data_IF_596412324079
#
_entry.id   IF_596412324079
#
_cell.length_a   1.000
_cell.length_b   1.000
_cell.length_c   1.000
_cell.angle_alpha   90.00
_cell.angle_beta   90.00
_cell.angle_gamma   90.00
#
_symmetry.space_group_name_H-M   'P 1'
#
loop_
_entity.id
_entity.type
_entity.pdbx_description
1 polymer ?
#
# COMPACT_ATOMS: atom_id res chain seq x y z
N UNK A 1 41.65 13.93 -6.84
CA UNK A 1 42.45 12.81 -6.15
C UNK A 1 41.80 11.35 -6.72
N UNK A 2 42.70 10.90 -7.00
CA UNK A 2 42.55 9.07 -7.82
C UNK A 2 40.91 8.32 -7.59
N UNK A 3 40.04 8.10 -8.03
CA UNK A 3 39.04 7.33 -7.47
C UNK A 3 39.50 5.88 -7.89
N UNK A 4 39.87 5.67 -6.62
CA UNK A 4 40.16 4.28 -6.14
C UNK A 4 38.90 3.59 -5.88
N UNK A 5 38.31 2.87 -7.01
CA UNK A 5 37.00 2.14 -7.10
C UNK A 5 36.89 1.15 -5.53
N UNK A 6 35.68 1.83 -5.11
CA UNK A 6 35.18 0.35 -3.87
C UNK A 6 35.85 -1.11 -4.29
N UNK A 7 36.55 -1.80 -2.85
CA UNK A 7 36.56 -3.04 -3.32
C UNK A 7 35.03 -3.77 -3.45
N UNK A 8 35.39 -5.06 -4.25
CA UNK A 8 34.17 -5.58 -4.73
C UNK A 8 33.49 -6.27 -3.39
N UNK A 9 33.81 -6.97 -2.55
CA UNK A 9 32.86 -6.94 -1.22
C UNK A 9 32.24 -5.79 -0.72
N UNK A 10 32.69 -4.99 -0.36
CA UNK A 10 32.29 -3.54 0.12
C UNK A 10 31.09 -3.25 -1.28
N UNK A 11 31.06 -3.35 -2.39
CA UNK A 11 30.13 -2.89 -3.50
C UNK A 11 28.84 -3.77 -2.88
N UNK A 12 28.98 -5.19 -2.89
CA UNK A 12 27.97 -5.99 -2.82
C UNK A 12 27.77 -5.91 -1.85
N UNK A 13 28.07 -5.70 -0.59
CA UNK A 13 27.34 -5.31 0.47
C UNK A 13 26.64 -4.10 0.51
N UNK A 14 27.08 -3.06 0.17
CA UNK A 14 26.47 -1.47 -0.11
C UNK A 14 25.07 -1.59 -1.38
N UNK A 15 25.40 -2.75 -1.91
CA UNK A 15 24.33 -3.47 -3.33
C UNK A 15 22.88 -3.76 -2.50
N UNK A 16 23.39 -4.96 -1.23
CA UNK A 16 22.79 -5.77 -0.48
C UNK A 16 22.12 -4.72 0.79
N UNK A 17 22.70 -3.87 1.35
CA UNK A 17 21.94 -2.68 1.92
C UNK A 17 21.15 -1.79 1.49
N UNK A 18 21.18 -1.46 -0.08
CA UNK A 18 20.06 -0.87 -0.67
C UNK A 18 19.30 -1.51 -0.78
N UNK A 19 19.13 -2.57 -1.59
CA UNK A 19 18.13 -3.55 -1.75
C UNK A 19 17.13 -3.83 -0.58
N UNK A 20 17.90 -4.05 1.03
CA UNK A 20 17.09 -4.04 1.93
C UNK A 20 16.49 -2.83 2.50
N UNK A 21 17.07 -2.09 2.15
CA UNK A 21 16.27 -0.50 2.45
C UNK A 21 15.07 0.05 1.47
N UNK A 22 14.93 -0.77 0.42
CA UNK A 22 14.24 -1.08 -0.76
C UNK A 22 12.96 -1.72 -0.17
N UNK A 23 13.19 -3.07 0.02
CA UNK A 23 12.29 -4.07 0.29
C UNK A 23 11.89 -3.55 1.73
N UNK A 24 12.12 -2.69 2.44
CA UNK A 24 11.83 -2.13 3.89
C UNK A 24 10.83 -0.68 3.60
N UNK A 25 10.96 -0.17 2.09
CA UNK A 25 9.82 0.85 1.72
C UNK A 25 8.94 0.39 1.11
N UNK A 26 8.48 -0.89 0.82
CA UNK A 26 7.38 -2.02 0.92
C UNK A 26 7.68 -2.07 -0.76
N UNK A 27 8.75 -1.87 -1.53
CA UNK A 27 8.88 -2.16 -3.16
C UNK A 27 8.51 -3.29 -3.16
N UNK A 28 8.03 -3.78 -4.75
CA UNK A 28 8.58 -5.03 -5.18
C UNK A 28 9.73 -6.04 -4.93
N UNK A 29 9.61 -6.94 -5.32
CA UNK A 29 10.93 -7.90 -5.53
C UNK A 29 10.91 -7.58 -6.73
N UNK A 30 10.53 -7.61 -7.86
CA UNK A 30 11.00 -7.53 -9.18
C UNK A 30 11.16 -5.79 -9.47
N UNK A 31 10.65 -4.99 -8.67
CA UNK A 31 11.29 -3.76 -8.91
C UNK A 31 12.54 -3.41 -8.04
N UNK A 32 12.37 -3.90 -6.71
CA UNK A 32 14.10 -3.98 -6.48
C UNK A 32 15.30 -4.55 -6.88
N UNK A 33 14.91 -5.65 -7.86
CA UNK A 33 15.92 -6.45 -8.44
C UNK A 33 16.33 -5.11 -9.91
N UNK A 34 15.20 -5.00 -10.68
CA UNK A 34 15.70 -3.76 -11.30
C UNK A 34 16.50 -2.44 -11.35
N UNK A 35 15.79 -2.07 -9.59
CA UNK A 35 17.02 -1.06 -9.92
C UNK A 35 18.40 -1.24 -8.93
N UNK A 36 18.53 -2.78 -8.49
CA UNK A 36 19.92 -2.61 -8.54
C UNK A 36 20.84 -3.18 -9.83
N UNK A 37 20.05 -3.80 -10.36
CA UNK A 37 20.40 -4.39 -11.72
C UNK A 37 21.38 -2.78 -12.24
N UNK A 38 20.29 -1.89 -12.41
CA UNK A 38 20.62 -0.32 -12.89
C UNK A 38 21.63 0.32 -12.55
N UNK A 39 21.81 0.07 -10.97
CA UNK A 39 22.82 1.00 -10.09
C UNK A 39 24.35 0.45 -10.25
N UNK A 40 24.04 -1.56 -10.58
CA UNK A 40 25.51 -2.36 -10.63
C UNK A 40 26.18 -2.27 -11.88
N UNK A 41 25.27 -1.68 -12.81
CA UNK A 41 25.74 -1.64 -14.11
C UNK A 41 26.54 -0.23 -14.62
N UNK A 42 25.48 0.91 -13.66
CA UNK A 42 27.14 2.41 -13.28
C UNK A 42 27.96 2.23 -12.42
N UNK A 43 27.49 1.29 -11.09
CA UNK A 43 28.94 1.68 -10.03
C UNK A 43 29.84 0.57 -10.82
N UNK A 44 29.67 -0.45 -11.30
CA UNK A 44 30.69 -1.40 -11.36
C UNK A 44 30.69 -1.81 -12.94
N UNK A 45 31.09 -0.98 -13.81
CA UNK A 45 30.95 -1.60 -15.58
C UNK A 45 31.97 -2.51 -15.60
N UNK A 46 31.38 -3.56 -15.96
CA UNK A 46 32.18 -5.20 -16.05
C UNK A 46 31.99 -6.08 -15.40
N UNK A 47 31.53 -5.71 -13.66
CA UNK A 47 31.46 -7.17 -12.85
C UNK A 47 29.52 -7.21 -13.18
N UNK A 48 30.04 -8.62 -13.73
CA UNK A 48 28.94 -9.62 -13.79
C UNK A 48 28.22 -9.59 -12.34
N UNK A 49 27.40 -9.76 -11.84
CA UNK A 49 26.19 -9.04 -11.01
C UNK A 49 25.09 -10.06 -10.90
N UNK A 50 25.00 -11.49 -10.02
CA UNK A 50 23.70 -11.69 -10.27
C UNK A 50 22.83 -11.31 -8.63
N UNK A 51 21.32 -11.02 -8.60
CA UNK A 51 20.94 -10.75 -7.37
C UNK A 51 19.80 -12.24 -7.30
N UNK A 52 19.73 -12.51 -5.77
CA UNK A 52 18.71 -13.40 -5.49
C UNK A 52 17.89 -12.41 -4.00
N UNK A 53 16.65 -12.43 -4.40
CA UNK A 53 15.87 -11.49 -3.42
C UNK A 53 14.55 -12.19 -2.84
N UNK A 54 14.28 -12.20 -2.19
CA UNK A 54 13.47 -12.36 -1.16
C UNK A 54 12.70 -11.84 -0.06
N UNK A 55 11.29 -11.67 0.33
CA UNK A 55 10.63 -10.10 0.81
C UNK A 55 11.64 -9.78 2.24
N UNK A 56 12.57 -10.52 2.71
CA UNK A 56 13.36 -9.92 3.93
C UNK A 56 14.98 -10.33 3.34
N UNK A 57 15.27 -10.57 2.27
CA UNK A 57 16.78 -11.23 2.45
C UNK A 57 17.29 -10.65 0.76
N UNK A 58 18.45 -10.18 0.77
CA UNK A 58 18.59 -9.62 -0.38
C UNK A 58 20.40 -10.63 -0.85
N UNK A 59 20.85 -11.51 -1.85
CA UNK A 59 21.76 -12.26 -2.38
C UNK A 59 22.00 -11.59 -3.24
N UNK A 60 23.83 -11.33 -2.86
CA UNK A 60 24.63 -10.50 -4.16
C UNK A 60 25.56 -11.16 -4.41
N UNK A 61 25.49 -12.00 -5.73
CA UNK A 61 26.58 -12.94 -5.68
C UNK A 61 27.85 -12.85 -7.57
N UNK A 62 28.65 -12.50 -7.92
CA UNK A 62 29.46 -12.54 -8.46
C UNK A 62 29.53 -14.30 -9.46
N UNK A 63 29.09 -14.71 -10.40
CA UNK A 63 28.99 -15.32 -11.20
C UNK A 63 30.48 -15.93 -11.62
N UNK A 64 31.35 -17.25 -11.15
CA UNK A 64 32.66 -17.48 -12.16
C UNK A 64 33.63 -16.55 -10.99
N UNK A 65 33.11 -15.89 -9.93
CA UNK A 65 34.00 -15.71 -8.55
C UNK A 65 34.09 -16.90 -7.83
N UNK A 66 35.41 -17.18 -7.45
CA UNK A 66 35.16 -18.60 -5.65
C UNK A 66 34.64 -17.10 -4.84
N UNK A 67 34.55 -15.86 -4.84
CA UNK A 67 34.14 -14.87 -3.61
C UNK A 67 33.06 -15.73 -3.48
N UNK A 68 32.65 -15.62 -1.69
CA UNK A 68 31.28 -15.94 -0.97
C UNK A 68 30.35 -15.10 -1.49
N UNK A 69 28.94 -15.75 -1.76
CA UNK A 69 27.96 -14.68 -1.89
C UNK A 69 27.65 -13.71 -0.89
N UNK A 70 27.15 -12.60 -1.43
CA UNK A 70 27.06 -11.65 -0.06
C UNK A 70 25.33 -11.60 0.37
N UNK A 71 25.42 -11.97 1.55
CA UNK A 71 23.58 -11.48 2.00
C UNK A 71 23.79 -11.16 2.85
N UNK A 72 23.25 -10.51 2.89
CA UNK A 72 22.03 -8.92 3.52
C UNK A 72 20.73 -9.02 4.04
N UNK A 73 20.53 -9.85 5.05
CA UNK A 73 18.94 -9.80 5.93
C UNK A 73 18.41 -8.64 6.49
N UNK A 74 17.52 -8.08 6.32
CA UNK A 74 16.98 -7.01 6.79
C UNK A 74 16.36 -7.00 7.99
N UNK A 75 17.04 -6.48 8.65
CA UNK A 75 16.64 -6.64 10.43
C UNK A 75 15.61 -5.67 11.15
N UNK A 76 15.68 -4.67 10.13
CA UNK A 76 14.76 -3.62 10.38
C UNK A 76 13.11 -3.39 10.49
N UNK A 77 12.32 -2.36 10.86
CA UNK A 77 11.15 -2.20 11.14
C UNK A 77 11.06 -1.49 9.51
N UNK A 78 9.55 -1.39 9.19
CA UNK A 78 9.11 -0.86 7.53
C UNK A 78 9.17 0.73 7.98
N UNK A 79 9.93 1.24 6.69
CA UNK A 79 10.13 2.65 6.54
C UNK A 79 9.06 3.49 6.76
N UNK A 80 9.24 4.59 7.53
CA UNK A 80 7.77 6.12 7.32
C UNK A 80 8.08 6.13 5.82
N UNK A 81 6.25 6.80 5.42
CA UNK A 81 6.21 7.03 3.74
C UNK A 81 7.61 8.25 3.54
N UNK A 82 7.68 9.07 4.64
CA UNK A 82 9.31 9.74 4.23
C UNK A 82 10.81 9.38 4.30
N UNK A 83 10.68 8.01 5.03
CA UNK A 83 11.69 7.67 4.75
C UNK A 83 11.70 7.02 3.41
N UNK A 84 10.77 5.71 2.86
CA UNK A 84 10.70 5.26 1.69
C UNK A 84 11.06 6.48 0.46
N UNK A 85 10.32 7.50 0.76
CA UNK A 85 10.46 8.72 -0.36
C UNK A 85 11.97 8.89 -0.38
N UNK A 86 12.55 8.87 0.62
CA UNK A 86 14.20 9.38 0.59
C UNK A 86 15.11 8.40 0.21
N UNK A 87 14.57 7.13 0.37
CA UNK A 87 14.92 5.96 -0.39
C UNK A 87 14.93 5.80 -1.44
N UNK A 88 14.00 6.00 -2.42
CA UNK A 88 13.38 5.87 -3.83
C UNK A 88 14.44 7.21 -4.65
N UNK A 89 14.58 8.38 -3.87
CA UNK A 89 15.38 9.54 -4.52
C UNK A 89 16.65 9.02 -4.42
N UNK A 90 17.09 8.16 -3.46
CA UNK A 90 18.57 7.90 -3.42
C UNK A 90 18.78 7.13 -4.43
N UNK A 91 18.07 5.69 -4.70
CA UNK A 91 17.89 4.62 -5.79
C UNK A 91 18.37 5.68 -7.18
N UNK A 92 17.22 6.55 -6.89
CA UNK A 92 17.38 7.39 -8.71
C UNK A 92 18.62 8.29 -8.70
N UNK A 93 18.73 8.47 -7.80
CA UNK A 93 20.33 9.58 -8.13
C UNK A 93 21.15 8.68 -8.30
N UNK A 94 21.32 7.06 -7.18
CA UNK A 94 22.24 6.50 -8.17
C UNK A 94 22.42 5.68 -9.38
N UNK A 95 20.64 5.53 -10.01
CA UNK A 95 21.08 4.99 -11.17
C UNK A 95 21.33 6.39 -12.34
N UNK A 96 20.81 7.37 -12.30
CA UNK A 96 20.88 8.51 -12.98
C UNK A 96 22.74 8.91 -13.00
N UNK A 97 23.60 8.43 -11.57
CA UNK A 97 24.83 8.73 -11.38
C UNK A 97 25.48 9.76 -11.23
N UNK A 98 23.97 10.71 -10.58
CA UNK A 98 24.47 12.24 -10.03
C UNK A 98 25.10 12.06 -8.49
N UNK A 99 24.73 10.73 -7.57
CA UNK A 99 25.14 10.12 -6.52
C UNK A 99 26.38 8.84 -6.88
N UNK A 100 27.31 8.75 -6.20
CA UNK A 100 28.48 7.72 -6.27
C UNK A 100 28.19 6.38 -5.20
N UNK A 101 28.18 5.20 -5.39
CA UNK A 101 27.86 4.31 -4.57
C UNK A 101 28.26 4.70 -3.26
N UNK A 102 29.92 4.57 -3.48
CA UNK A 102 30.46 5.08 -2.21
C UNK A 102 30.01 6.03 -0.93
N UNK A 103 28.93 7.06 -1.27
CA UNK A 103 28.27 7.74 -1.04
C UNK A 103 26.82 7.29 0.34
N UNK A 104 26.28 6.12 -0.37
CA UNK A 104 25.28 5.21 -0.08
C UNK A 104 25.08 4.66 1.29
N UNK A 105 26.12 3.97 2.02
CA UNK A 105 26.19 3.87 3.25
C UNK A 105 25.70 4.97 4.28
N UNK A 106 26.37 6.14 4.12
CA UNK A 106 26.07 7.82 5.03
C UNK A 106 24.74 7.60 4.46
N UNK A 107 24.34 7.82 3.60
CA UNK A 107 22.95 8.17 3.10
C UNK A 107 21.55 7.61 3.91
N UNK A 108 21.75 5.88 3.82
CA UNK A 108 21.29 5.06 4.00
C UNK A 108 21.32 5.25 5.37
N UNK A 109 21.92 5.58 6.72
CA UNK A 109 21.60 5.29 7.88
C UNK A 109 21.15 7.32 8.03
N UNK A 110 21.54 8.33 7.19
CA UNK A 110 20.48 9.58 7.64
C UNK A 110 19.48 9.26 6.68
N UNK A 111 18.75 8.46 5.94
CA UNK A 111 17.11 8.31 5.92
C UNK A 111 16.60 7.16 7.32
N UNK A 112 17.40 6.53 7.71
CA UNK A 112 16.92 5.81 8.75
C UNK A 112 16.90 6.62 10.15
N UNK A 113 18.23 7.35 10.43
CA UNK A 113 18.35 8.31 11.49
C UNK A 113 16.98 9.34 10.98
N UNK A 114 16.15 10.21 10.49
CA UNK A 114 14.94 10.59 9.99
C UNK A 114 14.19 10.86 11.33
N UNK A 115 13.76 11.79 12.08
CA UNK A 115 13.16 11.76 13.16
C UNK A 115 12.08 11.90 12.93
N UNK A 116 10.97 11.40 13.67
CA UNK A 116 9.46 11.39 13.70
C UNK A 116 9.38 12.25 15.09
N UNK A 117 8.38 13.05 14.59
CA UNK A 117 7.98 13.78 15.58
C UNK A 117 6.73 13.24 16.14
N UNK A 118 6.47 12.83 17.64
CA UNK A 118 5.61 12.35 18.19
C UNK A 118 4.79 11.06 17.78
N UNK A 119 5.51 9.60 17.87
CA UNK A 119 5.60 8.82 16.67
C UNK A 119 4.48 7.85 16.79
N UNK A 120 4.28 7.72 18.39
CA UNK A 120 3.14 7.48 19.22
C UNK A 120 2.02 8.67 18.61
N UNK A 121 1.59 9.31 19.08
CA UNK A 121 0.38 10.00 18.83
C UNK A 121 -0.04 10.12 17.24
N UNK A 122 0.89 10.24 16.57
CA UNK A 122 0.87 10.23 15.54
C UNK A 122 -0.05 8.95 14.72
N UNK A 123 0.01 7.85 15.13
CA UNK A 123 -0.26 6.39 14.98
C UNK A 123 -1.76 6.15 15.44
N UNK A 124 -1.34 6.73 16.66
CA UNK A 124 -3.17 6.41 17.24
C UNK A 124 -3.73 7.68 17.05
N UNK A 125 -3.87 8.76 16.71
CA UNK A 125 -4.66 9.59 15.75
C UNK A 125 -5.15 9.23 14.17
N UNK A 126 -3.62 8.99 13.69
CA UNK A 126 -4.11 8.21 12.49
C UNK A 126 -4.45 7.09 12.77
N UNK A 127 -4.52 6.00 13.10
CA UNK A 127 -5.42 5.14 13.29
C UNK A 127 -6.84 5.70 13.24
N UNK A 128 -7.43 6.34 14.12
CA UNK A 128 -8.53 6.86 14.28
C UNK A 128 -9.28 7.65 13.51
N UNK A 129 -8.58 8.84 12.63
CA UNK A 129 -9.23 9.63 11.22
C UNK A 129 -9.36 8.50 10.19
N UNK A 130 -8.43 6.99 10.25
CA UNK A 130 -8.57 5.79 9.47
C UNK A 130 -10.09 5.21 9.38
N UNK A 131 -9.82 4.82 10.61
CA UNK A 131 -11.40 4.45 10.99
C UNK A 131 -12.43 5.41 11.17
N UNK A 132 -12.37 6.56 11.45
CA UNK A 132 -13.62 7.62 11.03
C UNK A 132 -13.62 7.80 9.78
N UNK A 133 -12.76 7.69 8.67
CA UNK A 133 -13.32 8.25 7.36
C UNK A 133 -13.46 6.41 6.69
N UNK A 134 -13.09 5.69 6.80
CA UNK A 134 -13.88 4.71 6.16
C UNK A 134 -14.98 4.66 6.43
N UNK A 135 -15.52 4.29 7.73
CA UNK A 135 -16.79 4.23 8.20
C UNK A 135 -17.50 4.96 7.50
N UNK A 136 -17.29 6.43 7.58
CA UNK A 136 -17.56 7.14 6.53
C UNK A 136 -18.28 7.37 5.36
N UNK A 137 -16.92 7.22 4.17
CA UNK A 137 -16.47 6.50 3.40
C UNK A 137 -17.61 5.48 2.87
N UNK A 138 -17.70 4.07 3.85
CA UNK A 138 -18.87 3.26 3.40
C UNK A 138 -20.22 3.45 3.69
N UNK A 139 -20.01 4.89 4.30
CA UNK A 139 -21.61 5.46 4.62
C UNK A 139 -22.14 4.59 6.11
N UNK A 140 -21.89 4.18 6.66
CA UNK A 140 -22.15 3.93 7.96
C UNK A 140 -23.14 5.06 8.70
N UNK A 141 -24.23 4.72 9.65
CA UNK A 141 -24.76 5.77 10.66
C UNK A 141 -23.88 6.57 10.98
N UNK A 142 -24.05 7.88 11.33
CA UNK A 142 -23.38 8.50 12.44
C UNK A 142 -23.17 8.06 13.44
N UNK A 143 -23.79 7.20 14.73
CA UNK A 143 -23.54 6.52 15.30
C UNK A 143 -22.12 5.74 15.33
N UNK A 144 -21.78 4.78 14.10
CA UNK A 144 -20.80 3.90 13.49
C UNK A 144 -19.83 4.59 13.43
N UNK A 145 -20.30 5.64 12.77
CA UNK A 145 -18.85 6.61 12.22
C UNK A 145 -17.94 7.40 13.57
N UNK A 146 -18.83 7.62 14.68
CA UNK A 146 -18.56 8.40 15.95
C UNK A 146 -17.83 6.91 16.85
N UNK A 147 -18.63 6.10 17.01
CA UNK A 147 -17.88 4.58 17.36
C UNK A 147 -16.52 4.23 17.30
N UNK A 148 -16.33 3.94 15.49
CA UNK A 148 -14.93 3.48 14.34
C UNK A 148 -14.22 4.59 15.16
N UNK A 149 -14.58 5.79 15.20
CA UNK A 149 -13.06 6.59 15.72
C UNK A 149 -12.74 6.28 17.13
N UNK A 150 -13.53 6.03 18.15
CA UNK A 150 -13.25 5.80 19.51
C UNK A 150 -12.80 4.68 19.53
N UNK A 151 -12.84 3.72 18.98
CA UNK A 151 -12.48 1.94 19.11
C UNK A 151 -11.22 1.86 18.63
N UNK A 152 -11.08 3.04 17.25
CA UNK A 152 -9.49 3.45 16.07
C UNK A 152 -8.65 3.93 16.95
N UNK A 153 -9.04 4.80 18.01
CA UNK A 153 -8.27 5.06 18.72
C UNK A 153 -7.73 4.35 19.88
N UNK A 154 -8.37 3.08 20.50
CA UNK A 154 -7.98 2.14 20.89
C UNK A 154 -7.46 0.87 20.59
N UNK A 155 -7.50 0.51 19.65
CA UNK A 155 -6.76 0.04 18.53
C UNK A 155 -5.64 -0.03 17.87
N UNK A 156 -4.93 1.61 17.69
CA UNK A 156 -3.75 2.29 17.38
C UNK A 156 -3.32 2.60 18.37
N UNK A 157 -4.04 2.14 20.08
CA UNK A 157 -3.26 2.50 21.29
C UNK A 157 -2.71 1.22 21.79
N UNK A 158 -3.70 0.19 21.32
CA UNK A 158 -3.49 -1.35 21.68
C UNK A 158 -1.97 -1.81 20.62
N UNK A 159 -2.09 -1.43 19.66
CA UNK A 159 -0.64 -1.39 18.47
C UNK A 159 0.34 -1.30 19.35
N UNK A 160 0.58 -0.05 19.92
CA UNK A 160 1.83 0.71 20.49
C UNK A 160 2.39 -0.36 21.28
N UNK A 161 1.51 -1.31 22.25
CA UNK A 161 2.04 -2.02 23.54
C UNK A 161 2.41 -3.10 22.58
N UNK A 162 1.51 -3.79 21.34
CA UNK A 162 1.31 -5.33 21.08
C UNK A 162 2.88 -5.39 20.27
N UNK A 163 3.24 -4.00 19.30
CA UNK A 163 4.43 -4.02 18.76
C UNK A 163 5.46 -4.03 19.52
N UNK A 164 5.84 -4.05 21.00
CA UNK A 164 7.08 -4.47 22.03
C UNK A 164 7.68 -6.02 21.77
N UNK A 165 6.36 -6.61 21.76
CA UNK A 165 6.41 -8.06 22.06
C UNK A 165 6.20 -9.07 20.78
N UNK A 166 7.29 -10.06 20.10
CA UNK A 166 7.26 -10.03 18.90
C UNK A 166 5.90 -11.56 18.74
N UNK A 167 6.10 -11.97 20.26
CA UNK A 167 4.51 -13.07 20.05
C UNK A 167 3.35 -12.30 20.59
N UNK A 168 2.85 -11.16 20.76
CA UNK A 168 1.75 -10.12 20.48
C UNK A 168 1.35 -10.01 19.13
N UNK A 169 2.80 -9.06 18.68
CA UNK A 169 2.77 -8.90 17.07
C UNK A 169 1.74 -9.90 16.22
N UNK A 170 2.17 -11.17 16.40
CA UNK A 170 1.65 -12.50 15.79
C UNK A 170 0.62 -12.54 15.84
N UNK A 171 -0.34 -12.02 17.07
CA UNK A 171 -1.66 -12.47 16.98
C UNK A 171 -2.91 -11.00 17.37
N UNK A 172 -2.12 -9.82 16.59
CA UNK A 172 -2.65 -8.66 17.14
C UNK A 172 -3.53 -8.46 16.23
N UNK A 173 -3.68 -8.94 15.00
CA UNK A 173 -4.87 -8.81 13.94
C UNK A 173 -6.10 -9.60 14.61
N UNK A 174 -6.45 -10.59 15.30
CA UNK A 174 -6.97 -11.30 16.02
C UNK A 174 -7.67 -10.28 17.12
N UNK A 175 -7.15 -9.87 17.76
CA UNK A 175 -7.21 -9.26 19.17
C UNK A 175 -7.62 -8.37 18.86
N UNK A 176 -7.25 -6.85 17.88
CA UNK A 176 -7.71 -6.12 17.30
C UNK A 176 -9.40 -6.11 16.89
N UNK A 177 -9.30 -7.10 16.03
CA UNK A 177 -10.20 -7.37 15.52
C UNK A 177 -11.60 -7.90 16.94
N UNK A 178 -11.13 -8.98 18.05
CA UNK A 178 -11.96 -9.20 18.64
C UNK A 178 -12.28 -8.19 19.76
N UNK A 179 -11.53 -7.28 19.81
CA UNK A 179 -11.66 -5.88 20.57
C UNK A 179 -13.09 -5.24 20.13
N UNK A 180 -11.93 -4.66 18.85
CA UNK A 180 -13.40 -3.73 17.75
C UNK A 180 -14.78 -4.21 18.25
N UNK A 181 -15.21 -5.65 17.28
CA UNK A 181 -16.71 -6.12 17.58
C UNK A 181 -17.24 -6.91 18.86
N UNK A 182 -16.11 -6.62 20.09
CA UNK A 182 -17.04 -6.53 21.64
C UNK A 182 -17.39 -4.85 21.78
N UNK A 183 -16.66 -3.97 21.19
CA UNK A 183 -17.20 -2.77 21.76
C UNK A 183 -18.43 -2.27 21.10
N UNK A 184 -17.77 -2.50 19.81
CA UNK A 184 -18.98 -2.05 19.40
C UNK A 184 -20.22 -3.01 19.27
N UNK A 185 -20.06 -4.22 19.67
CA UNK A 185 -21.86 -4.72 20.32
C UNK A 185 -22.30 -4.58 21.09
N UNK A 186 -21.33 -4.35 22.08
CA UNK A 186 -21.73 -3.87 23.73
C UNK A 186 -22.51 -2.54 23.67
N UNK A 187 -21.99 -1.82 22.61
CA UNK A 187 -23.17 -0.58 22.47
C UNK A 187 -23.81 -0.37 21.80
N UNK A 188 -24.01 -1.22 20.43
CA UNK A 188 -24.70 -1.58 19.92
C UNK A 188 -26.42 -2.19 20.30
N UNK A 189 -25.45 -3.42 21.49
CA UNK A 189 -26.74 -4.05 22.00
C UNK A 189 -26.89 -3.05 23.54
N UNK A 190 -26.70 -2.33 24.09
CA UNK A 190 -26.91 -1.40 24.94
C UNK A 190 -27.83 -0.30 24.85
N UNK A 191 -27.50 0.60 23.17
CA UNK A 191 -28.74 1.07 22.48
C UNK A 191 -29.55 0.69 21.83
N UNK A 192 -29.72 -0.70 21.75
CA UNK A 192 -30.52 -0.89 20.59
C UNK A 192 -30.78 -0.62 19.23
N UNK A 193 -29.62 -0.72 18.92
CA UNK A 193 -29.33 -0.31 17.61
C UNK A 193 -29.40 -1.31 16.54
N UNK A 194 -29.74 -2.17 16.76
CA UNK A 194 -30.39 -3.33 15.42
C UNK A 194 -29.22 -3.95 14.85
N UNK A 195 -29.58 -4.34 13.76
CA UNK A 195 -28.11 -4.96 12.97
C UNK A 195 -26.94 -3.84 12.70
N UNK A 196 -25.72 -4.17 12.96
CA UNK A 196 -25.18 -3.80 12.52
C UNK A 196 -23.72 -3.28 11.33
N UNK A 197 -23.89 -2.17 10.73
CA UNK A 197 -22.90 -2.57 9.46
C UNK A 197 -21.59 -2.88 9.98
N UNK A 198 -21.51 -3.96 8.58
CA UNK A 198 -20.12 -4.90 9.20
C UNK A 198 -18.88 -3.40 9.06
N UNK A 199 -18.19 -2.61 8.25
CA UNK A 199 -17.83 -1.58 8.18
C UNK A 199 -17.75 -0.67 9.72
N UNK A 200 -18.74 -0.90 10.44
CA UNK A 200 -18.59 -0.21 11.98
C UNK A 200 -17.28 -1.18 12.92
N UNK A 201 -17.67 -2.87 12.60
CA UNK A 201 -16.33 -3.24 13.05
C UNK A 201 -15.27 -3.29 12.55
N UNK A 202 -15.09 -3.28 11.56
CA UNK A 202 -13.96 -3.45 10.34
C UNK A 202 -13.03 -2.40 10.16
N UNK A 203 -13.38 -1.30 10.25
CA UNK A 203 -13.09 0.30 9.89
C UNK A 203 -12.08 0.76 11.18
N UNK A 204 -12.16 0.50 12.16
CA UNK A 204 -11.24 0.44 13.71
C UNK A 204 -9.56 -0.67 13.07
N UNK A 205 -10.15 -1.65 12.55
CA UNK A 205 -8.58 -2.63 12.13
C UNK A 205 -8.36 -2.66 10.89
N UNK A 206 -8.96 -1.72 9.96
CA UNK A 206 -8.19 -1.20 8.42
C UNK A 206 -7.08 -0.79 8.46
N UNK A 207 -6.19 -0.17 9.45
CA UNK A 207 -4.60 -0.32 9.30
C UNK A 207 -3.86 -1.35 9.77
N UNK A 208 -4.03 -2.69 10.02
CA UNK A 208 -3.92 -3.51 10.15
C UNK A 208 -4.21 -4.75 9.05
N UNK A 209 -5.29 -4.60 8.21
CA UNK A 209 -5.40 -4.78 6.81
C UNK A 209 -4.09 -4.86 5.64
N UNK A 210 -3.65 -6.05 5.46
CA UNK A 210 -1.85 -6.17 4.96
C UNK A 210 -2.97 -5.90 3.23
N UNK A 211 -3.52 -4.51 2.80
CA UNK A 211 -3.56 -4.69 1.37
C UNK A 211 -2.43 -4.33 0.63
N UNK A 212 -1.77 -3.30 1.00
CA UNK A 212 -0.26 -3.51 0.11
C UNK A 212 0.47 -4.75 -0.13
N UNK A 213 0.36 -5.17 1.03
CA UNK A 213 1.46 -6.69 0.89
C UNK A 213 0.61 -7.62 0.22
N UNK A 214 -0.75 -7.86 0.18
CA UNK A 214 -1.11 -8.34 -1.18
C UNK A 214 -1.54 -8.12 -2.69
N UNK A 215 -1.62 -6.75 -2.46
CA UNK A 215 -0.90 -6.01 -3.71
C UNK A 215 0.46 -5.83 -4.47
N UNK A 216 1.39 -6.28 -3.38
CA UNK A 216 2.50 -6.29 -3.69
C UNK A 216 2.74 -7.88 -4.16
N UNK A 217 2.15 -8.60 -3.55
CA UNK A 217 2.20 -10.27 -3.71
C UNK A 217 1.59 -10.74 -5.08
N UNK A 218 0.26 -9.92 -5.47
CA UNK A 218 0.14 -10.13 -6.81
C UNK A 218 0.26 -9.70 -8.06
N UNK A 219 1.21 -8.36 -7.74
CA UNK A 219 2.10 -7.78 -8.75
C UNK A 219 3.23 -8.30 -9.22
N UNK A 220 3.61 -9.20 -7.87
CA UNK A 220 5.02 -10.15 -8.41
C UNK A 220 4.55 -11.62 -9.04
N UNK A 221 3.46 -12.25 -8.23
CA UNK A 221 2.74 -13.13 -9.28
C UNK A 221 3.19 -13.27 -10.57
N UNK A 222 2.46 -12.24 -11.04
CA UNK A 222 2.02 -11.78 -12.70
C UNK A 222 3.61 -10.92 -13.38
N UNK A 223 4.62 -11.23 -12.27
CA UNK A 223 5.96 -10.07 -12.98
C UNK A 223 6.91 -11.74 -12.78
N UNK A 224 6.43 -13.19 -12.28
CA UNK A 224 7.09 -14.16 -12.27
C UNK A 224 8.15 -14.65 -11.26
N UNK A 225 7.82 -13.55 -10.34
CA UNK A 225 8.30 -13.87 -8.78
C UNK A 225 7.30 -14.73 -7.88
N UNK A 226 7.52 -15.88 -8.42
CA UNK A 226 6.38 -17.00 -8.01
C UNK A 226 6.15 -16.86 -6.45
N UNK A 227 7.88 -17.47 -6.40
CA UNK A 227 7.50 -17.73 -4.36
C UNK A 227 7.75 -16.46 -3.49
N UNK A 228 8.27 -15.37 -3.61
CA UNK A 228 7.77 -13.75 -3.05
C UNK A 228 6.68 -13.85 -2.87
N UNK A 229 5.43 -13.50 -4.23
CA UNK A 229 4.32 -13.25 -4.81
C UNK A 229 3.34 -14.20 -3.20
N UNK A 230 3.94 -15.79 -3.73
CA UNK A 230 3.33 -16.81 -3.24
C UNK A 230 2.92 -16.68 -1.27
N UNK A 231 4.26 -16.28 -0.72
CA UNK A 231 4.42 -16.34 0.40
C UNK A 231 3.64 -15.30 1.05
N UNK A 232 4.30 -14.15 0.27
CA UNK A 232 3.07 -12.75 0.74
C UNK A 232 1.85 -12.93 0.79
N UNK A 233 1.25 -13.35 -0.39
CA UNK A 233 -0.10 -13.62 -0.73
C UNK A 233 -0.55 -14.43 1.00
N UNK A 234 -0.21 -16.03 0.88
CA UNK A 234 -0.36 -16.75 2.25
C UNK A 234 -0.39 -15.81 3.33
N UNK A 235 0.93 -15.17 3.38
CA UNK A 235 0.71 -14.39 5.00
C UNK A 235 -0.24 -13.43 5.18
N UNK A 236 -0.63 -12.64 4.17
CA UNK A 236 -1.82 -12.10 4.00
C UNK A 236 -2.85 -12.33 4.22
N UNK A 237 -3.21 -13.72 3.42
CA UNK A 237 -4.26 -14.08 3.63
C UNK A 237 -4.32 -15.13 5.19
N UNK A 238 -3.69 -15.85 5.92
CA UNK A 238 -3.69 -15.44 7.20
C UNK A 238 -4.21 -14.99 8.08
N UNK A 239 -3.21 -13.25 7.67
CA UNK A 239 -3.37 -12.06 8.44
C UNK A 239 -5.17 -11.68 8.50
N UNK A 240 -5.94 -12.02 7.58
CA UNK A 240 -7.17 -11.50 6.91
C UNK A 240 -8.02 -12.68 8.09
N UNK A 241 -7.32 -14.18 7.76
CA UNK A 241 -8.51 -15.17 8.57
C UNK A 241 -7.96 -14.86 10.41
N UNK A 242 -7.04 -13.91 10.74
CA UNK A 242 -7.14 -14.28 11.86
C UNK A 242 -8.29 -12.34 12.32
N UNK A 243 -8.15 -11.71 11.01
CA UNK A 243 -9.25 -11.02 11.59
C UNK A 243 -10.36 -11.24 11.43
N UNK A 244 -10.96 -12.18 10.57
CA UNK A 244 -12.04 -12.45 10.11
C UNK A 244 -12.73 -13.89 11.35
N UNK A 245 -11.50 -13.88 11.97
CA UNK A 245 -11.99 -15.23 13.45
C UNK A 245 -12.17 -14.07 14.62
N UNK A 246 -11.54 -13.01 14.42
CA UNK A 246 -11.79 -12.20 15.74
C UNK A 246 -13.14 -11.19 15.56
N UNK A 247 -13.58 -10.91 14.45
CA UNK A 247 -14.85 -10.40 13.98
C UNK A 247 -15.90 -11.33 14.74
N UNK A 248 -15.96 -12.91 14.07
CA UNK A 248 -16.89 -13.90 14.48
C UNK A 248 -16.76 -13.96 15.80
N UNK A 249 -15.75 -14.50 16.62
CA UNK A 249 -15.87 -14.77 18.14
C UNK A 249 -16.13 -13.33 19.17
N UNK A 250 -15.92 -11.90 18.57
CA UNK A 250 -16.56 -10.93 19.24
C UNK A 250 -18.22 -10.62 18.79
N UNK A 251 -18.41 -11.26 18.04
CA UNK A 251 -19.63 -11.27 17.34
C UNK A 251 -20.72 -12.13 17.90
N UNK A 252 -20.00 -13.14 18.22
CA UNK A 252 -20.76 -14.44 19.04
C UNK A 252 -20.44 -14.24 20.49
N UNK A 253 -19.64 -13.69 20.72
CA UNK A 253 -19.63 -13.55 22.33
C UNK A 253 -20.57 -12.31 23.20
N UNK A 254 -21.31 -11.30 21.87
CA UNK A 254 -22.17 -10.28 22.30
C UNK A 254 -23.19 -10.55 21.74
N UNK A 255 -23.58 -11.46 20.92
CA UNK A 255 -25.09 -11.45 20.24
C UNK A 255 -24.90 -10.76 18.93
N UNK A 256 -24.01 -9.82 18.77
CA UNK A 256 -23.57 -9.17 17.49
C UNK A 256 -24.24 -9.62 16.43
N UNK A 257 -25.21 -8.73 15.65
CA UNK A 257 -25.98 -9.03 14.87
C UNK A 257 -25.63 -8.03 13.58
N UNK A 258 -24.59 -8.77 12.68
CA UNK A 258 -23.91 -7.95 11.66
C UNK A 258 -24.82 -8.08 10.67
N UNK A 259 -24.74 -6.61 9.59
CA UNK A 259 -25.46 -6.90 8.85
C UNK A 259 -24.57 -6.87 7.48
N UNK A 260 -24.99 -8.22 6.85
CA UNK A 260 -23.96 -8.94 5.71
C UNK A 260 -24.10 -7.89 4.59
N UNK A 261 -25.78 -7.21 4.32
CA UNK A 261 -25.73 -6.37 3.20
C UNK A 261 -24.76 -4.96 3.35
N UNK A 262 -24.26 -4.92 4.08
CA UNK A 262 -23.99 -3.74 4.37
C UNK A 262 -22.34 -3.84 4.00
N UNK A 263 -21.88 -4.99 3.35
CA UNK A 263 -20.59 -5.13 2.72
C UNK A 263 -20.79 -4.29 1.40
N UNK A 264 -21.21 -3.41 1.16
CA UNK A 264 -20.90 -2.58 -0.32
C UNK A 264 -19.36 -2.22 -0.50
N UNK A 265 -19.07 -2.61 -1.88
CA UNK A 265 -17.76 -1.82 -2.48
C UNK A 265 -17.89 -0.33 -2.51
N UNK A 266 -17.12 0.33 -2.58
CA UNK A 266 -16.59 1.98 -2.65
C UNK A 266 -17.90 2.65 -3.89
N UNK A 267 -17.81 1.45 -5.02
CA UNK A 267 -18.26 2.04 -5.72
C UNK A 267 -19.98 1.89 -5.58
N UNK A 268 -20.40 0.99 -4.73
CA UNK A 268 -21.97 0.76 -4.55
C UNK A 268 -22.36 1.20 -3.37
N UNK A 269 -21.11 2.11 -2.30
CA UNK A 269 -22.16 2.91 -1.36
C UNK A 269 -22.46 4.02 -1.58
N UNK A 270 -21.87 4.55 -2.90
CA UNK A 270 -22.97 5.74 -3.76
C UNK A 270 -24.41 5.18 -3.68
N UNK A 271 -25.16 3.76 -3.91
CA UNK A 271 -26.56 3.92 -4.24
C UNK A 271 -27.13 3.25 -2.73
N UNK A 272 -26.18 3.30 -2.01
CA UNK A 272 -27.40 3.21 -0.52
C UNK A 272 -28.08 4.37 -0.04
N UNK A 273 -29.53 3.76 0.56
CA UNK A 273 -30.21 4.83 1.02
C UNK A 273 -30.95 3.95 2.08
N UNK A 274 -31.75 5.09 3.24
CA UNK A 274 -32.07 4.63 4.28
C UNK A 274 -33.14 6.01 4.33
N UNK A 275 -34.49 4.76 4.96
CA UNK A 275 -35.54 5.62 5.45
C UNK A 275 -35.53 6.66 7.08
N UNK A 276 -34.37 6.01 7.93
CA UNK A 276 -33.98 6.69 9.01
C UNK A 276 -33.48 8.00 9.00
N UNK A 277 -33.47 8.41 9.96
CA UNK A 277 -33.38 10.24 10.23
C UNK A 277 -31.95 10.19 11.77
N UNK A 278 -31.59 11.16 11.73
CA UNK A 278 -31.14 11.82 12.86
C UNK A 278 -29.86 11.09 12.99
N UNK A 279 -29.22 10.35 14.04
CA UNK A 279 -27.92 9.41 14.56
C UNK A 279 -27.72 8.39 13.91
N UNK A 280 -28.97 7.93 13.48
CA UNK A 280 -29.20 6.62 12.37
C UNK A 280 -29.05 6.91 10.39
N UNK A 281 -29.11 7.85 10.53
CA UNK A 281 -28.88 8.61 9.04
C UNK A 281 -27.77 8.00 8.19
N UNK A 282 -27.52 7.70 6.95
CA UNK A 282 -26.18 7.64 6.52
C UNK A 282 -25.83 9.37 6.33
N UNK A 283 -24.38 9.53 6.01
CA UNK A 283 -23.84 10.41 5.68
C UNK A 283 -24.72 10.79 4.41
N UNK A 284 -24.22 11.98 4.07
CA UNK A 284 -24.76 12.82 2.41
C UNK A 284 -23.56 12.24 1.55
N UNK A 285 -24.04 12.29 0.04
CA UNK A 285 -23.23 11.87 -0.44
C UNK A 285 -21.96 12.69 -0.72
N UNK A 286 -21.85 13.81 -0.31
CA UNK A 286 -20.37 14.95 -0.76
C UNK A 286 -19.78 14.65 0.77
N UNK A 287 -20.33 14.01 1.92
CA UNK A 287 -19.55 13.26 2.64
C UNK A 287 -18.34 12.63 2.87
N UNK A 288 -18.62 11.39 1.77
CA UNK A 288 -17.91 10.93 1.21
C UNK A 288 -16.44 11.39 0.63
N UNK A 289 -16.84 12.43 -0.14
CA UNK A 289 -15.48 12.83 -0.81
C UNK A 289 -14.61 13.59 0.73
N UNK A 290 -15.23 14.18 1.56
CA UNK A 290 -14.30 14.75 2.65
C UNK A 290 -14.08 13.79 3.38
N UNK A 291 -14.60 11.98 3.68
CA UNK A 291 -13.91 10.90 4.08
C UNK A 291 -12.70 10.52 3.19
N UNK A 292 -12.49 10.79 2.31
CA UNK A 292 -11.75 10.49 1.45
C UNK A 292 -10.10 11.36 1.74
N UNK A 293 -10.89 12.30 1.62
CA UNK A 293 -9.84 13.60 2.48
C UNK A 293 -8.90 13.21 3.33
N UNK A 294 -9.70 12.85 4.83
CA UNK A 294 -9.79 12.39 5.57
C UNK A 294 -8.75 11.03 6.17
N UNK A 295 -9.37 10.14 5.71
CA UNK A 295 -8.60 9.21 5.01
C UNK A 295 -7.00 9.18 4.69
N UNK A 296 -7.03 10.36 3.51
CA UNK A 296 -5.57 10.34 3.36
C UNK A 296 -4.63 11.20 4.58
N UNK A 297 -5.26 12.09 5.34
CA UNK A 297 -4.59 12.77 6.48
C UNK A 297 -3.84 11.58 7.34
N UNK A 298 -5.20 10.93 7.68
CA UNK A 298 -4.93 9.46 8.30
C UNK A 298 -3.83 8.47 8.30
N UNK A 299 -3.96 8.38 7.14
CA UNK A 299 -2.58 7.76 6.18
C UNK A 299 -1.74 8.10 6.73
N UNK A 300 -1.47 9.36 6.23
CA UNK A 300 -0.06 10.35 6.35
C UNK A 300 0.56 10.43 8.03
N UNK A 301 -0.54 10.35 8.82
CA UNK A 301 -0.19 10.63 9.91
C UNK A 301 -0.09 8.95 10.40
N UNK A 302 -0.19 7.82 10.19
CA UNK A 302 0.00 6.78 10.93
C UNK A 302 1.15 6.13 10.13
N UNK A 303 1.49 6.43 8.74
CA UNK A 303 2.66 5.86 8.02
C UNK A 303 3.89 7.11 8.18
N UNK A 304 3.74 8.26 8.87
CA UNK A 304 4.84 9.61 8.76
C UNK A 304 4.86 9.97 7.51
N UNK A 305 4.15 10.53 6.59
CA UNK A 305 4.25 11.13 5.13
C UNK A 305 4.69 12.35 5.60
N UNK A 306 4.27 13.42 6.16
CA UNK A 306 4.40 14.55 6.50
C UNK A 306 3.58 15.19 5.55
N UNK A 307 3.51 17.08 5.48
CA UNK A 307 2.12 17.78 4.80
C UNK A 307 2.74 17.51 3.39
N UNK A 308 3.67 17.56 2.72
CA UNK A 308 3.60 18.01 1.21
C UNK A 308 3.53 16.36 0.87
N UNK A 309 4.02 15.32 1.22
CA UNK A 309 3.45 13.81 0.80
C UNK A 309 1.97 13.47 1.15
N UNK A 310 1.28 13.83 1.92
CA UNK A 310 -0.24 13.71 2.58
C UNK A 310 -0.83 14.67 1.31
N UNK A 311 -0.37 15.84 0.98
CA UNK A 311 -1.19 16.80 -0.26
C UNK A 311 -1.03 15.73 -1.58
N UNK A 312 -0.15 15.23 -2.02
CA UNK A 312 -0.14 14.29 -2.85
C UNK A 312 -1.24 13.06 -2.82
N UNK A 313 -1.16 12.32 -1.60
CA UNK A 313 -1.85 11.29 -0.85
C UNK A 313 -3.63 11.52 -1.06
N UNK A 314 -3.65 13.32 -1.11
CA UNK A 314 -5.07 13.62 -1.02
C UNK A 314 -5.46 13.47 -2.81
N UNK A 315 -4.88 14.33 -3.29
CA UNK A 315 -4.82 14.51 -4.92
C UNK A 315 -5.21 12.97 -5.93
N UNK A 316 -4.44 12.21 -5.31
CA UNK A 316 -4.18 10.71 -5.98
C UNK A 316 -5.50 10.09 -5.29
N UNK A 317 -5.68 9.95 -3.91
CA UNK A 317 -6.55 9.09 -3.08
C UNK A 317 -8.54 9.43 -3.48
N UNK A 318 -8.65 11.12 -4.23
CA UNK A 318 -9.73 11.65 -4.32
C UNK A 318 -9.87 11.39 -5.97
N UNK A 319 -8.36 11.49 -6.78
CA UNK A 319 -8.87 10.81 -8.04
C UNK A 319 -8.80 9.63 -8.44
N UNK A 320 -8.95 8.52 -7.51
CA UNK A 320 -8.94 7.07 -7.57
C UNK A 320 -10.47 6.89 -7.43
N UNK A 321 -10.85 7.83 -5.87
CA UNK A 321 -12.62 7.60 -6.25
C UNK A 321 -13.50 7.79 -6.84
N UNK A 322 -12.91 9.42 -7.60
CA UNK A 322 -13.72 9.88 -8.35
C UNK A 322 -13.70 9.02 -9.51
N UNK A 323 -12.85 8.34 -9.85
CA UNK A 323 -12.86 6.66 -11.07
C UNK A 323 -14.24 6.20 -10.92
N UNK A 324 -13.66 5.72 -9.77
CA UNK A 324 -14.97 4.71 -8.92
C UNK A 324 -16.14 5.06 -9.19
N UNK A 325 -16.09 5.80 -8.35
CA UNK A 325 -17.65 6.32 -8.34
C UNK A 325 -18.22 6.72 -9.56
N UNK A 326 -17.40 7.30 -11.14
CA UNK A 326 -17.73 7.50 -11.83
C UNK A 326 -18.19 6.04 -13.09
N UNK A 327 -17.10 5.03 -13.09
CA UNK A 327 -16.91 3.97 -13.85
C UNK A 327 -17.85 2.64 -13.13
N UNK A 328 -17.97 2.80 -11.69
CA UNK A 328 -18.59 1.37 -10.76
C UNK A 328 -20.19 1.39 -11.83
N UNK A 329 -21.54 2.58 -11.51
CA UNK A 329 -22.54 2.53 -12.16
C UNK A 329 -22.53 2.02 -13.61
N UNK A 330 -21.44 2.12 -14.86
CA UNK A 330 -21.86 2.21 -16.22
C UNK A 330 -21.06 0.74 -16.43
N UNK A 331 -20.22 -0.23 -15.81
CA UNK A 331 -19.27 -0.99 -15.52
C UNK A 331 -19.38 -2.33 -14.87
N UNK A 332 -19.88 -2.34 -13.68
CA UNK A 332 -20.18 -2.69 -12.40
C UNK A 332 -18.63 -2.21 -11.79
N UNK A 333 -18.56 -2.76 -10.02
CA UNK A 333 -17.52 -2.39 -9.38
C UNK A 333 -15.98 -3.23 -9.92
N UNK A 334 -15.82 -4.43 -10.29
CA UNK A 334 -15.10 -5.04 -10.61
C UNK A 334 -14.70 -4.31 -11.94
N UNK A 335 -14.96 -3.93 -13.09
CA UNK A 335 -14.28 -3.92 -14.55
C UNK A 335 -14.00 -2.28 -13.80
N UNK A 336 -14.53 -1.43 -13.06
CA UNK A 336 -14.07 0.04 -12.77
C UNK A 336 -13.16 -0.45 -11.61
N UNK A 337 -12.78 -1.33 -10.88
CA UNK A 337 -11.56 -1.18 -9.88
C UNK A 337 -10.52 -1.60 -11.20
N UNK A 338 -10.43 -2.43 -11.87
CA UNK A 338 -9.58 -2.42 -13.16
C UNK A 338 -8.97 -1.36 -13.66
N UNK A 339 -10.21 -0.38 -14.11
CA UNK A 339 -9.98 0.71 -14.84
C UNK A 339 -9.20 1.80 -14.09
N UNK A 340 -9.47 1.93 -12.85
CA UNK A 340 -8.88 2.53 -11.74
C UNK A 340 -7.46 1.92 -11.40
N UNK A 341 -7.24 1.20 -11.12
CA UNK A 341 -5.88 0.44 -11.04
C UNK A 341 -5.14 1.17 -12.30
N UNK A 342 -5.33 0.86 -13.52
CA UNK A 342 -4.76 1.27 -14.74
C UNK A 342 -4.70 2.77 -14.95
N UNK A 343 -5.67 3.54 -14.45
CA UNK A 343 -5.60 5.12 -14.74
C UNK A 343 -4.33 5.40 -13.35
N UNK A 344 -4.35 4.41 -12.15
CA UNK A 344 -3.68 5.39 -10.74
C UNK A 344 -2.64 4.78 -11.33
N UNK A 345 -2.00 3.50 -12.17
CA UNK A 345 -0.92 3.23 -12.51
C UNK A 345 -0.10 4.36 -13.39
N UNK A 346 -0.86 4.55 -14.49
CA UNK A 346 -0.32 5.74 -15.61
C UNK A 346 -0.11 6.75 -14.95
N UNK A 347 -1.15 7.13 -14.36
CA UNK A 347 -0.80 8.61 -13.67
C UNK A 347 0.33 8.43 -12.26
N UNK A 348 0.93 7.53 -11.77
CA UNK A 348 1.90 7.30 -11.16
C UNK A 348 3.20 7.41 -11.91
N UNK A 349 3.19 6.74 -12.79
CA UNK A 349 4.47 6.48 -13.99
C UNK A 349 4.13 8.14 -14.39
N UNK A 350 3.52 8.88 -14.65
CA UNK A 350 3.59 10.36 -15.26
C UNK A 350 4.42 11.44 -14.09
N UNK A 351 3.77 11.20 -12.95
CA UNK A 351 4.15 11.61 -11.81
C UNK A 351 5.31 11.92 -11.23
N UNK A 352 5.77 10.56 -11.64
CA UNK A 352 7.18 9.93 -11.59
C UNK A 352 7.92 10.74 -12.07
N UNK A 353 7.88 11.16 -13.60
CA UNK A 353 8.50 11.78 -14.52
C UNK A 353 8.37 13.70 -14.53
N UNK A 354 7.32 13.95 -14.20
CA UNK A 354 7.03 15.29 -14.00
C UNK A 354 7.56 15.91 -12.32
N UNK A 355 7.36 15.01 -11.09
CA UNK A 355 8.09 15.52 -10.44
C UNK A 355 9.09 14.63 -9.54
N UNK A 356 10.69 15.10 -9.89
CA UNK A 356 11.50 14.37 -9.15
C UNK A 356 11.53 14.41 -7.35
N UNK A 357 10.60 14.97 -7.13
CA UNK A 357 10.65 15.61 -5.85
C UNK A 357 9.53 13.77 -4.97
N UNK A 358 9.13 12.82 -5.56
CA UNK A 358 7.88 12.19 -4.80
C UNK A 358 7.70 10.77 -5.46
N UNK A 359 8.50 9.78 -4.86
CA UNK A 359 8.30 8.41 -5.64
C UNK A 359 6.72 7.53 -5.81
N UNK A 360 6.93 7.15 -6.93
CA UNK A 360 5.50 6.21 -6.97
C UNK A 360 4.84 5.58 -6.24
N UNK A 361 5.93 4.47 -6.02
CA UNK A 361 5.91 3.39 -4.73
C UNK A 361 5.21 4.19 -3.72
N UNK A 362 5.86 4.95 -3.21
CA UNK A 362 4.95 5.62 -1.93
C UNK A 362 3.95 6.53 -1.74
N UNK A 363 3.52 7.08 -2.92
CA UNK A 363 2.32 8.06 -3.11
C UNK A 363 1.04 7.08 -3.75
N UNK A 364 1.57 6.45 -4.45
CA UNK A 364 0.18 5.44 -4.81
C UNK A 364 -0.47 4.42 -4.05
N UNK A 365 0.84 4.16 -3.33
CA UNK A 365 -0.12 2.39 -1.88
C UNK A 365 -0.56 3.43 -1.09
N UNK A 366 -1.50 4.07 -0.72
CA UNK A 366 -2.16 4.71 0.04
C UNK A 366 -3.91 4.13 -1.37
N UNK A 367 -3.78 4.87 -2.60
CA UNK A 367 -4.93 4.62 -3.34
C UNK A 367 -4.88 3.38 -3.64
N UNK A 368 -3.76 2.40 -3.88
CA UNK A 368 -4.18 1.05 -3.82
C UNK A 368 -5.00 0.34 -2.46
N UNK A 369 -5.19 1.00 -1.36
CA UNK A 369 -5.98 0.90 -0.31
C UNK A 369 -7.05 1.15 -0.43
N UNK A 370 -7.76 2.21 -1.06
CA UNK A 370 -8.49 2.64 -1.44
C UNK A 370 -9.23 1.32 -2.49
N UNK A 371 -8.53 1.02 -3.26
CA UNK A 371 -8.64 -0.09 -4.17
C UNK A 371 -9.20 -1.22 -3.29
N UNK A 372 -9.38 -1.42 -2.08
CA UNK A 372 -9.57 -2.39 -1.39
C UNK A 372 -9.20 -3.75 -1.38
N UNK A 373 -8.33 -4.11 -1.93
CA UNK A 373 -7.73 -5.57 -2.15
C UNK A 373 -8.05 -6.37 -0.62
N UNK A 374 -7.01 -5.88 0.16
CA UNK A 374 -7.45 -6.40 1.58
C UNK A 374 -8.43 -6.06 2.12
N UNK A 375 -9.22 -5.20 2.22
CA UNK A 375 -10.37 -4.85 3.03
C UNK A 375 -11.53 -5.61 2.52
N UNK A 376 -11.38 -5.65 0.91
CA UNK A 376 -12.43 -6.85 0.06
C UNK A 376 -12.02 -8.26 0.74
N UNK A 377 -11.53 -8.69 1.16
CA UNK A 377 -10.47 -10.05 1.15
C UNK A 377 -11.33 -10.23 2.69
N UNK A 378 -11.11 -9.22 3.74
CA UNK A 378 -11.29 -8.71 4.77
C UNK A 378 -13.32 -9.44 5.35
N UNK A 379 -13.84 -8.32 3.81
CA UNK A 379 -15.26 -7.98 4.38
C UNK A 379 -15.64 -9.45 3.93
N UNK A 380 -14.73 -9.82 2.91
CA UNK A 380 -15.63 -11.29 2.20
C UNK A 380 -15.34 -12.60 2.90
N UNK A 381 -14.61 -12.65 3.75
CA UNK A 381 -14.33 -13.57 5.05
C UNK A 381 -15.34 -13.27 6.36
N UNK A 382 -15.17 -11.82 6.86
CA UNK A 382 -15.83 -11.54 7.55
C UNK A 382 -17.88 -11.36 7.71
N UNK A 383 -17.88 -11.25 6.29
CA UNK A 383 -19.62 -11.60 6.18
C UNK A 383 -20.07 -12.98 6.08
N UNK A 384 -19.23 -13.85 6.05
CA UNK A 384 -19.50 -15.14 5.57
C UNK A 384 -20.39 -15.41 4.42
N UNK A 385 -20.83 -14.59 3.33
CA UNK A 385 -21.45 -14.42 2.41
C UNK A 385 -20.44 -15.38 1.47
N UNK A 386 -21.00 -16.54 0.42
CA UNK A 386 -20.98 -16.98 -0.17
C UNK A 386 -20.37 -16.29 -1.66
N UNK A 387 -21.54 -15.31 -1.62
CA UNK A 387 -21.30 -14.30 -2.83
C UNK A 387 -20.42 -13.39 -2.75
N UNK A 388 -20.20 -13.09 -1.58
CA UNK A 388 -18.81 -12.31 -1.16
C UNK A 388 -17.33 -13.05 -1.38
N UNK A 389 -17.47 -13.96 -0.89
CA UNK A 389 -16.11 -15.26 -1.54
C UNK A 389 -15.64 -15.30 -2.53
N UNK A 390 -17.32 -15.27 -3.65
CA UNK A 390 -16.56 -15.55 -4.88
C UNK A 390 -16.16 -14.39 -5.66
N UNK A 391 -16.84 -13.08 -5.67
CA UNK A 391 -16.59 -12.14 -5.84
C UNK A 391 -15.20 -11.19 -5.88
N UNK A 392 -14.36 -11.75 -4.26
CA UNK A 392 -13.41 -10.80 -3.57
C UNK A 392 -12.07 -11.37 -4.96
N UNK A 393 -11.80 -12.96 -5.58
CA UNK A 393 -11.07 -13.66 -6.04
C UNK A 393 -11.40 -12.41 -7.87
N UNK A 394 -12.60 -12.04 -8.26
CA UNK A 394 -12.52 -11.63 -9.46
C UNK A 394 -12.18 -9.63 -9.31
N UNK A 395 -12.23 -9.11 -7.96
CA UNK A 395 -11.66 -8.04 -7.50
C UNK A 395 -10.34 -8.36 -7.98
N UNK A 396 -9.51 -8.74 -7.36
CA UNK A 396 -8.56 -8.87 -6.90
C UNK A 396 -7.86 -9.07 -8.48
N UNK A 397 -8.47 -10.33 -9.60
CA UNK A 397 -7.72 -10.43 -10.62
C UNK A 397 -7.98 -9.06 -11.71
N UNK A 398 -9.35 -8.39 -11.81
CA UNK A 398 -9.55 -7.17 -12.32
C UNK A 398 -8.54 -6.21 -11.73
N UNK A 399 -7.79 -5.99 -10.34
CA UNK A 399 -7.20 -5.48 -10.20
C UNK A 399 -5.52 -5.06 -11.06
N UNK A 400 -5.00 -6.87 -10.52
CA UNK A 400 -4.41 -7.20 -11.48
C UNK A 400 -4.42 -6.80 -13.06
N UNK A 401 -4.93 -7.33 -13.61
CA UNK A 401 -5.12 -6.77 -14.97
C UNK A 401 -5.45 -5.02 -15.28
N UNK A 402 -5.95 -4.82 -14.60
CA UNK A 402 -5.71 -2.89 -14.48
C UNK A 402 -4.28 -2.42 -14.36
N UNK A 403 -3.34 -3.12 -13.48
CA UNK A 403 -2.59 -2.45 -13.71
C UNK A 403 -1.42 -2.87 -14.28
N UNK A 404 -1.86 -3.58 -14.76
CA UNK A 404 -0.67 -4.49 -16.19
C UNK A 404 -0.72 -3.87 -17.21
N UNK A 405 -2.25 -3.82 -17.68
CA UNK A 405 -2.23 -2.77 -19.13
C UNK A 405 -1.94 -1.50 -18.61
N UNK A 406 -2.07 -1.17 -17.27
CA UNK A 406 -2.17 0.69 -17.05
C UNK A 406 0.14 0.56 -17.54
N UNK A 407 0.44 -0.32 -16.89
CA UNK A 407 2.30 -0.51 -17.14
C UNK A 407 2.42 -0.72 -18.14
N UNK A 408 1.80 -1.53 -19.98
CA UNK A 408 2.17 -1.35 -21.01
C UNK A 408 1.63 0.10 -21.56
N UNK A 409 0.45 0.49 -21.16
CA UNK A 409 -0.07 1.98 -21.59
C UNK A 409 1.25 3.20 -21.50
N UNK A 410 1.84 2.88 -20.09
CA UNK A 410 2.97 3.70 -19.48
C UNK A 410 4.28 3.67 -20.72
N UNK A 411 4.14 2.68 -21.09
CA UNK A 411 5.43 1.73 -21.60
C UNK A 411 5.37 2.21 -23.23
N UNK A 412 4.57 1.83 -23.77
CA UNK A 412 3.81 2.30 -25.09
C UNK A 412 4.19 4.02 -25.30
N UNK A 413 3.51 4.71 -24.27
CA UNK A 413 3.66 5.89 -24.30
C UNK A 413 5.49 6.82 -24.14
N UNK A 414 6.37 5.81 -23.66
CA UNK A 414 7.50 5.96 -23.66
C UNK A 414 8.30 5.62 -24.90
N UNK A 415 8.05 4.90 -25.47
CA UNK A 415 8.53 4.02 -27.07
C UNK A 415 8.05 5.41 -28.03
N UNK A 416 6.73 6.13 -27.96
CA UNK A 416 6.27 6.91 -28.82
C UNK A 416 6.70 8.03 -28.48
N UNK A 417 7.02 8.70 -27.63
CA UNK A 417 7.73 9.90 -27.39
C UNK A 417 9.24 9.69 -27.43
N UNK A 418 9.74 8.83 -27.86
CA UNK A 418 11.19 8.61 -28.37
C UNK A 418 11.63 8.52 -29.16
N UNK A 419 10.74 7.99 -30.42
CA UNK A 419 10.61 7.90 -31.79
C UNK A 419 10.21 9.23 -32.40
N UNK A 420 9.31 9.74 -31.61
CA UNK A 420 8.90 11.39 -31.99
C UNK A 420 9.84 12.64 -31.93
N UNK A 421 10.81 11.96 -30.62
CA UNK A 421 11.44 13.08 -30.27
C UNK A 421 13.28 13.04 -31.03
N UNK A 422 13.50 11.99 -31.43
CA UNK A 422 14.46 11.06 -32.45
C UNK A 422 13.64 11.85 -33.88
N UNK A 423 12.50 11.85 -34.48
CA UNK A 423 12.51 12.44 -35.72
C UNK A 423 12.43 13.66 -35.58
N UNK A 424 12.43 14.50 -34.56
CA UNK A 424 12.52 15.73 -34.74
C UNK A 424 14.11 16.15 -34.46
N UNK A 425 14.97 15.62 -33.75
CA UNK A 425 16.50 15.99 -33.42
C UNK A 425 17.23 15.22 -34.77
N UNK A 426 16.56 14.61 -36.20
CA UNK A 426 17.12 14.55 -37.02
C UNK A 426 16.83 15.91 -38.26
N UNK A 427 18.24 16.50 -38.00
CA UNK A 427 17.99 17.76 -39.04
C UNK A 427 18.18 17.10 -40.57
N UNK A 428 17.36 17.16 -41.18
CA UNK A 428 17.79 16.77 -42.92
C UNK A 428 19.19 17.88 -42.95
N UNK A 429 19.96 16.76 -43.13
CA UNK A 429 21.20 17.06 -44.53
C UNK A 429 21.14 16.03 -45.19
N UNK A 430 20.31 16.47 -46.43
CA UNK A 430 20.13 16.11 -47.70
C UNK A 430 20.85 17.51 -48.01
N UNK A 431 21.77 18.10 -48.86
CA UNK A 431 22.93 19.18 -49.59
C UNK A 431 23.66 18.34 -50.38
N UNK A 432 23.15 18.15 -51.73
CA UNK A 432 24.56 17.66 -52.11
C UNK A 432 25.32 16.68 -52.74
N UNK A 433 25.62 15.99 -53.17
CA UNK A 433 26.19 15.52 -54.58
C UNK A 433 25.60 15.09 -55.73
#
# INVERSE_FOLDING_TARGET
MTDAGMPAAETDVVLGDLGVLLLQSGTSVTDVRGSLEQVSQRAAPGASLDFAILPELVMVSRPGSSAATTTVIGKGEALTFRQSARASRLVRDLESGTVSLATAPVRIAAIRATPRRLPALQGVVGSALLSLSLAALFRCPWWAIALAFLVGLLVGGLMMVMMRVRAAAAVAPFVSAFVSTILVGTVANGLDLGPVPLFAVCAPIAILVPGALITNALLELTSTDIVTGASRLMYGLIMLAFMAAGVFSGATLTGLRIDSSSAALVGEAVTLTTDRAGWEALPPLWATWLAVIVLAIGIGLAFGSGFRLTLVCIVVMTGTYAVLTLFSPLVGSVVATGIAAAVLFVAARVLERVTLAVPATVSFQPAFLLLVPGTIGLVALASFDAQALVSAPMMFLSLCIGTKVGALLADLARITRSTVFLRWVKPARMGEL
#
